data_IF_088671527518
#
_entry.id   IF_088671527518
#
_cell.length_a   1.000
_cell.length_b   1.000
_cell.length_c   1.000
_cell.angle_alpha   90.00
_cell.angle_beta   90.00
_cell.angle_gamma   90.00
#
_symmetry.space_group_name_H-M   'P 1'
#
loop_
_entity.id
_entity.type
_entity.pdbx_description
1 polymer ?
#
# COMPACT_ATOMS: atom_id res chain seq x y z
N UNK A 1 -1.12 2.32 -1.51
CA UNK A 1 -1.00 2.66 0.36
C UNK A 1 -0.18 3.50 0.34
N UNK A 2 -0.07 4.64 0.23
CA UNK A 2 0.75 5.57 0.75
C UNK A 2 0.37 5.99 2.37
N UNK A 3 -0.74 5.01 2.92
CA UNK A 3 -1.15 5.19 4.12
C UNK A 3 0.56 4.60 4.79
N UNK A 4 0.61 3.44 4.33
CA UNK A 4 1.90 2.49 4.61
C UNK A 4 3.08 3.08 4.77
N UNK A 5 3.93 3.85 3.86
CA UNK A 5 4.78 4.46 3.50
C UNK A 5 4.59 5.87 5.18
N UNK A 6 3.59 6.55 4.47
CA UNK A 6 3.42 8.21 5.71
C UNK A 6 3.55 7.25 7.44
N UNK A 7 2.59 6.38 7.36
CA UNK A 7 3.31 5.46 8.97
C UNK A 7 4.36 5.47 9.67
N UNK A 8 5.13 4.57 8.59
CA UNK A 8 6.31 4.51 8.82
C UNK A 8 7.51 6.14 9.22
N UNK A 9 7.23 6.65 7.77
CA UNK A 9 8.02 8.17 7.81
C UNK A 9 7.41 8.52 9.09
N UNK A 10 6.53 9.04 9.52
CA UNK A 10 5.92 10.23 10.57
C UNK A 10 6.06 9.40 12.15
N UNK A 11 5.61 7.82 12.10
CA UNK A 11 5.94 7.14 13.05
C UNK A 11 7.30 6.54 13.73
N UNK A 12 7.77 6.15 12.73
CA UNK A 12 9.08 5.56 12.98
C UNK A 12 9.95 6.88 12.82
N UNK A 13 10.56 7.57 11.71
CA UNK A 13 11.48 8.10 11.58
C UNK A 13 10.69 9.62 11.91
N UNK A 14 9.92 9.83 12.55
CA UNK A 14 9.08 11.35 13.68
C UNK A 14 9.38 12.31 12.48
N UNK A 15 9.44 11.97 11.23
CA UNK A 15 9.85 13.07 10.32
C UNK A 15 7.98 13.79 9.19
N UNK A 16 7.84 15.00 9.65
CA UNK A 16 6.83 15.33 9.20
C UNK A 16 6.88 15.46 7.57
N UNK A 17 5.77 14.96 6.58
CA UNK A 17 5.39 14.93 5.29
C UNK A 17 4.26 15.96 5.43
N UNK A 18 4.53 16.97 4.19
CA UNK A 18 4.23 18.08 3.97
C UNK A 18 3.47 17.45 2.42
N UNK A 19 2.56 18.51 2.23
CA UNK A 19 2.15 18.81 0.52
C UNK A 19 0.27 17.87 0.37
N UNK A 20 0.19 17.50 -1.08
CA UNK A 20 -0.74 16.74 -1.36
C UNK A 20 -0.66 15.47 -1.55
N UNK A 21 -1.28 14.56 -0.65
CA UNK A 21 -0.96 13.11 -1.09
C UNK A 21 -2.08 12.32 -1.72
N UNK A 22 -1.74 11.48 -2.31
CA UNK A 22 -2.17 10.82 -3.54
C UNK A 22 -2.31 8.94 -3.29
N UNK A 23 -3.29 8.42 -3.65
CA UNK A 23 -3.16 6.98 -3.46
C UNK A 23 -4.23 6.36 -4.17
N UNK A 24 -3.83 5.47 -5.39
CA UNK A 24 -4.09 4.65 -6.35
C UNK A 24 -4.81 4.05 -6.01
N UNK A 25 -5.27 3.35 -4.80
CA UNK A 25 -6.03 1.96 -4.23
C UNK A 25 -7.23 2.79 -3.18
N UNK A 26 -6.85 4.44 -3.21
CA UNK A 26 -8.34 4.59 -2.78
C UNK A 26 -8.71 5.43 -3.95
N UNK A 27 -8.19 6.18 -5.19
CA UNK A 27 -8.62 6.56 -6.44
C UNK A 27 -9.31 5.26 -7.18
N UNK A 28 -9.06 4.01 -6.67
CA UNK A 28 -9.43 3.11 -7.77
C UNK A 28 -10.92 2.71 -6.66
N UNK A 29 -10.78 2.37 -5.58
CA UNK A 29 -12.45 2.37 -4.98
C UNK A 29 -13.10 3.42 -5.18
N UNK A 30 -12.82 4.64 -5.97
CA UNK A 30 -13.66 5.00 -5.91
C UNK A 30 -14.37 5.39 -7.32
N UNK A 31 -13.54 4.65 -7.72
CA UNK A 31 -14.04 4.18 -9.58
C UNK A 31 -15.13 2.91 -9.63
N UNK A 32 -14.31 1.93 -9.15
CA UNK A 32 -15.24 0.39 -8.88
C UNK A 32 -14.79 -0.15 -7.59
N UNK A 33 -16.04 0.22 -6.73
CA UNK A 33 -16.00 -0.41 -5.42
C UNK A 33 -16.31 -1.68 -5.35
N UNK A 34 -17.21 -2.74 -6.44
CA UNK A 34 -17.43 -3.84 -6.47
C UNK A 34 -16.27 -4.74 -7.03
N UNK A 35 -15.10 -3.95 -7.17
CA UNK A 35 -13.95 -4.77 -7.25
C UNK A 35 -13.35 -5.70 -6.55
N UNK A 36 -13.05 -6.76 -6.54
CA UNK A 36 -12.08 -7.82 -5.67
C UNK A 36 -10.75 -7.41 -5.32
N UNK A 37 -10.11 -6.78 -5.78
CA UNK A 37 -8.88 -6.44 -5.17
C UNK A 37 -8.66 -5.06 -6.38
N UNK A 38 -7.61 -4.88 -5.16
CA UNK A 38 -7.10 -3.20 -5.84
C UNK A 38 -5.72 -2.97 -5.57
N UNK A 39 -4.56 -4.45 -5.31
CA UNK A 39 -3.27 -4.52 -5.34
C UNK A 39 -2.81 -3.63 -6.63
N UNK A 40 -1.24 -3.08 -6.57
CA UNK A 40 -1.00 -2.72 -7.26
C UNK A 40 -0.51 -3.69 -8.38
N UNK A 41 -0.42 -4.75 -8.56
CA UNK A 41 -0.37 -5.71 -9.54
C UNK A 41 -1.84 -6.07 -10.50
N UNK A 42 -2.71 -6.19 -9.63
CA UNK A 42 -3.93 -6.04 -10.47
C UNK A 42 -4.17 -4.55 -11.05
N UNK A 43 -3.85 -3.55 -10.90
CA UNK A 43 -3.91 -2.27 -11.46
C UNK A 43 -3.35 -1.85 -12.55
N UNK A 44 -1.94 -2.27 -12.45
CA UNK A 44 -1.02 -2.09 -13.18
C UNK A 44 -1.56 -3.09 -14.70
N UNK A 45 -2.22 -4.30 -14.24
CA UNK A 45 -2.63 -4.92 -15.55
C UNK A 45 -4.20 -4.49 -16.11
N UNK A 46 -5.22 -3.92 -15.13
CA UNK A 46 -5.98 -3.25 -15.89
C UNK A 46 -6.11 -1.80 -16.59
N UNK A 47 -4.86 -1.07 -16.03
CA UNK A 47 -4.55 0.01 -16.42
C UNK A 47 -3.36 0.09 -17.62
N UNK A 48 -2.59 -0.87 -17.40
CA UNK A 48 -1.33 -0.51 -18.42
C UNK A 48 -1.16 -2.15 -19.24
N UNK A 49 -2.06 -3.03 -18.62
CA UNK A 49 -1.68 -3.92 -19.81
C UNK A 49 -0.67 -5.15 -19.12
N UNK A 50 0.16 -4.96 -18.28
CA UNK A 50 1.38 -5.45 -17.96
C UNK A 50 1.10 -6.57 -17.30
N UNK A 51 1.52 -7.83 -17.37
CA UNK A 51 1.33 -9.17 -16.07
C UNK A 51 2.37 -8.99 -15.39
N UNK A 52 2.30 -9.39 -14.17
CA UNK A 52 2.91 -9.75 -13.21
C UNK A 52 4.42 -10.51 -14.15
N UNK A 53 5.49 -10.23 -13.98
CA UNK A 53 6.68 -11.35 -14.55
C UNK A 53 7.44 -11.87 -13.35
N UNK A 54 7.89 -13.34 -13.25
CA UNK A 54 8.73 -13.14 -11.89
C UNK A 54 9.93 -12.24 -11.90
N UNK A 55 10.08 -11.84 -10.53
CA UNK A 55 11.34 -11.00 -10.61
C UNK A 55 12.07 -11.73 -10.46
N UNK A 56 13.68 -10.77 -10.15
CA UNK A 56 14.89 -11.46 -9.42
C UNK A 56 15.16 -11.26 -7.81
N UNK A 57 13.75 -10.57 -7.48
CA UNK A 57 13.39 -10.36 -6.01
C UNK A 57 13.14 -12.34 -5.43
N UNK A 58 11.79 -12.38 -6.30
CA UNK A 58 11.22 -13.77 -6.24
C UNK A 58 12.37 -15.40 -6.26
N UNK A 59 13.27 -14.95 -7.57
CA UNK A 59 14.14 -15.73 -7.95
C UNK A 59 14.99 -15.87 -6.62
N UNK A 60 15.60 -14.85 -6.42
CA UNK A 60 16.35 -14.86 -5.23
C UNK A 60 16.17 -15.76 -3.18
N UNK A 61 14.29 -15.63 -3.29
CA UNK A 61 13.64 -16.15 -2.72
C UNK A 61 13.41 -17.57 -2.43
N UNK A 62 13.54 -18.03 -4.18
CA UNK A 62 13.34 -19.10 -4.26
C UNK A 62 14.45 -20.19 -3.88
N UNK A 63 15.61 -19.60 -4.69
CA UNK A 63 17.09 -20.32 -4.32
C UNK A 63 17.66 -20.24 -2.93
N UNK A 64 16.91 -19.42 -2.32
CA UNK A 64 17.55 -19.46 -0.74
C UNK A 64 16.61 -19.86 0.00
N UNK A 65 15.23 -20.92 -0.63
CA UNK A 65 14.01 -21.25 0.02
C UNK A 65 14.14 -20.48 1.22
N UNK A 66 13.42 -18.96 1.30
CA UNK A 66 13.00 -18.49 2.09
C UNK A 66 11.39 -17.99 1.85
N UNK A 67 10.35 -18.76 2.89
CA UNK A 67 8.96 -18.15 2.44
C UNK A 67 8.38 -17.16 3.07
N UNK A 68 6.92 -17.08 2.26
CA UNK A 68 6.37 -16.29 2.67
C UNK A 68 6.45 -15.14 1.51
N UNK A 69 6.35 -13.91 1.81
CA UNK A 69 6.03 -12.72 0.75
C UNK A 69 7.59 -12.23 0.29
N UNK A 70 8.14 -12.36 -1.05
CA UNK A 70 9.48 -11.65 -1.47
C UNK A 70 9.99 -10.31 -0.34
N UNK A 71 9.11 -9.60 -0.57
CA UNK A 71 9.50 -8.11 0.00
C UNK A 71 9.92 -8.15 1.21
N UNK A 72 9.18 -9.33 2.43
CA UNK A 72 9.68 -9.16 3.91
C UNK A 72 11.45 -9.62 3.67
N UNK A 73 11.92 -9.85 2.56
CA UNK A 73 13.46 -10.06 2.53
C UNK A 73 14.28 -9.20 1.78
N UNK A 74 13.73 -8.17 1.56
CA UNK A 74 14.46 -7.03 0.72
C UNK A 74 15.86 -6.68 1.19
N UNK A 75 15.63 -6.48 2.54
CA UNK A 75 17.21 -6.27 3.44
C UNK A 75 18.26 -7.56 2.97
N UNK A 76 17.68 -8.52 2.61
CA UNK A 76 18.66 -9.45 2.57
C UNK A 76 19.99 -9.73 0.94
N UNK A 77 18.57 -8.59 0.24
CA UNK A 77 19.18 -8.35 -1.53
C UNK A 77 20.18 -7.13 -1.32
N UNK A 78 20.89 -7.16 -2.73
CA UNK A 78 21.99 -6.05 -2.72
C UNK A 78 21.45 -5.63 -3.89
N UNK A 79 21.74 -3.91 -3.94
CA UNK A 79 21.32 -2.70 -4.94
C UNK A 79 20.47 -3.07 -6.28
N UNK A 80 21.23 -3.71 -6.92
CA UNK A 80 21.14 -4.41 -8.07
C UNK A 80 20.25 -5.67 -8.23
N UNK A 81 19.63 -6.04 -7.33
CA UNK A 81 18.62 -6.90 -7.30
C UNK A 81 17.08 -6.57 -7.01
N UNK A 82 17.00 -5.33 -6.16
CA UNK A 82 15.81 -4.70 -5.71
C UNK A 82 15.66 -3.67 -6.41
N UNK A 83 16.69 -2.96 -7.15
CA UNK A 83 16.52 -1.61 -8.09
C UNK A 83 15.53 -1.68 -8.80
N UNK A 84 15.47 -2.39 -9.95
CA UNK A 84 14.28 -2.45 -10.68
C UNK A 84 12.52 -2.36 -9.67
N UNK A 85 12.81 -3.24 -9.06
CA UNK A 85 10.99 -3.27 -8.00
C UNK A 85 11.33 -1.78 -7.55
N UNK A 86 12.03 -1.03 -7.10
CA UNK A 86 12.00 0.24 -6.22
C UNK A 86 11.66 1.00 -7.29
N UNK A 87 11.81 1.13 -8.24
CA UNK A 87 11.72 1.98 -9.41
C UNK A 87 10.10 1.56 -10.00
N UNK A 88 9.62 0.52 -10.00
CA UNK A 88 8.35 0.29 -10.12
C UNK A 88 7.63 0.47 -8.97
N UNK A 89 7.72 0.57 -7.72
CA UNK A 89 7.08 0.84 -6.92
C UNK A 89 6.79 2.13 -7.13
N UNK A 90 7.20 3.37 -7.84
CA UNK A 90 7.05 5.03 -7.97
C UNK A 90 6.81 5.08 -9.26
N UNK A 91 7.27 4.38 -10.42
CA UNK A 91 6.61 4.35 -11.91
C UNK A 91 5.03 4.22 -11.76
N UNK A 92 4.70 2.81 -11.60
CA UNK A 92 3.69 2.45 -11.95
C UNK A 92 2.34 3.24 -11.44
N UNK A 93 2.44 3.32 -9.88
CA UNK A 93 1.61 4.12 -9.16
C UNK A 93 1.16 5.78 -10.19
N UNK A 94 2.39 6.02 -10.32
CA UNK A 94 2.18 7.35 -11.42
C UNK A 94 1.62 7.34 -12.43
N UNK A 95 1.70 6.28 -13.73
CA UNK A 95 1.05 6.11 -14.31
C UNK A 95 -0.31 5.74 -14.51
N UNK A 96 -0.46 5.23 -13.52
CA UNK A 96 -1.52 4.37 -12.93
C UNK A 96 -2.28 5.79 -12.57
N UNK A 97 -1.89 6.64 -11.78
CA UNK A 97 -2.90 7.66 -11.39
C UNK A 97 -3.13 8.68 -12.43
N UNK A 98 -1.98 8.97 -13.29
CA UNK A 98 -2.85 9.85 -14.37
C UNK A 98 -4.15 9.67 -15.14
N UNK A 99 -3.68 7.95 -15.50
CA UNK A 99 -5.39 7.70 -16.05
C UNK A 99 -6.61 7.53 -15.38
N UNK A 100 -6.04 7.54 -13.55
CA UNK A 100 -7.44 7.53 -12.78
C UNK A 100 -7.78 8.79 -12.41
N UNK A 101 -7.06 9.72 -12.45
CA UNK A 101 -7.37 11.30 -12.59
C UNK A 101 -8.37 11.79 -13.49
N UNK A 102 -8.25 11.05 -15.15
CA UNK A 102 -8.54 11.56 -15.90
C UNK A 102 -10.49 10.83 -15.93
N UNK A 103 -9.95 9.95 -15.38
CA UNK A 103 -11.55 8.93 -14.66
C UNK A 103 -12.56 10.06 -13.91
N UNK A 104 -11.56 10.09 -13.00
CA UNK A 104 -12.60 10.96 -11.64
C UNK A 104 -12.78 11.66 -12.01
N UNK A 105 -11.95 12.84 -12.99
CA UNK A 105 -12.87 13.90 -13.21
C UNK A 105 -13.83 14.23 -14.20
N UNK A 106 -14.00 12.76 -15.03
CA UNK A 106 -14.97 12.97 -16.01
C UNK A 106 -16.05 12.55 -15.31
N UNK A 107 -15.87 11.67 -14.13
CA UNK A 107 -16.91 11.39 -13.50
C UNK A 107 -17.51 11.86 -11.92
N UNK A 108 -16.92 13.48 -11.93
CA UNK A 108 -17.14 14.31 -10.93
C UNK A 108 -16.47 13.53 -9.65
N UNK A 109 -15.87 12.86 -9.58
CA UNK A 109 -15.24 11.98 -8.11
C UNK A 109 -13.89 12.67 -7.33
N UNK A 110 -13.31 13.70 -8.20
CA UNK A 110 -12.03 14.31 -7.79
C UNK A 110 -12.31 14.73 -5.92
N UNK A 111 -13.60 15.52 -5.80
CA UNK A 111 -14.00 16.33 -4.46
C UNK A 111 -13.92 15.32 -3.08
N UNK A 112 -14.71 14.16 -3.82
CA UNK A 112 -14.51 12.87 -2.78
C UNK A 112 -13.53 12.42 -2.90
N UNK A 113 -12.59 12.17 -3.65
CA UNK A 113 -11.30 11.15 -3.81
C UNK A 113 -10.33 12.81 -2.42
N UNK A 114 -10.57 13.89 -2.59
CA UNK A 114 -9.89 14.67 -2.05
C UNK A 114 -10.40 14.51 -0.56
N UNK A 115 -11.35 14.25 0.04
CA UNK A 115 -12.29 14.34 1.21
C UNK A 115 -11.34 13.11 1.67
N UNK A 116 -11.60 11.36 1.15
CA UNK A 116 -11.04 10.18 1.93
C UNK A 116 -9.13 10.68 1.97
N UNK A 117 -8.22 11.35 0.91
CA UNK A 117 -7.50 11.83 1.04
C UNK A 117 -6.87 12.91 2.63
N UNK A 118 -7.94 13.14 2.90
CA UNK A 118 -7.99 14.39 4.23
C UNK A 118 -8.01 13.68 5.55
N UNK A 119 -8.59 12.75 5.31
CA UNK A 119 -8.60 11.43 6.36
C UNK A 119 -7.70 10.92 6.79
N UNK A 120 -6.77 10.74 6.15
CA UNK A 120 -5.35 9.81 6.03
C UNK A 120 -4.16 10.25 7.28
N UNK A 121 -4.37 11.99 8.00
CA UNK A 121 -3.51 11.83 9.22
C UNK A 121 -3.99 11.34 10.17
N UNK A 122 -5.71 11.58 10.31
CA UNK A 122 -5.83 10.90 11.64
C UNK A 122 -6.28 9.33 11.56
N UNK A 123 -6.02 8.85 10.21
CA UNK A 123 -5.82 7.01 10.55
C UNK A 123 -4.86 6.91 10.85
N UNK A 124 -3.49 7.81 10.21
CA UNK A 124 -1.93 7.57 10.80
C UNK A 124 -2.46 7.55 12.50
N UNK A 125 -2.91 8.39 13.04
CA UNK A 125 -2.76 9.53 13.97
C UNK A 125 -3.67 7.71 15.13
N UNK A 126 -4.96 7.48 14.80
CA UNK A 126 -5.34 5.81 15.32
C UNK A 126 -4.58 4.96 15.65
N UNK A 127 -4.04 4.88 14.12
CA UNK A 127 -2.31 3.48 14.49
C UNK A 127 -1.50 4.02 15.10
N UNK A 128 -1.30 5.18 15.12
CA UNK A 128 -0.20 5.27 16.18
C UNK A 128 -0.67 4.83 17.88
N UNK A 129 -2.05 5.53 17.98
CA UNK A 129 -2.47 5.24 19.53
C UNK A 129 -2.80 4.22 19.66
N UNK A 130 -3.58 3.19 18.88
CA UNK A 130 -3.52 2.16 19.45
C UNK A 130 -4.98 1.82 20.44
N UNK A 131 -5.16 0.62 20.53
CA UNK A 131 -5.92 0.40 21.41
C UNK A 131 -5.90 -0.40 22.87
N UNK A 132 -6.13 0.20 23.95
CA UNK A 132 -5.91 -0.48 25.25
C UNK A 132 -6.65 -1.69 25.45
N UNK A 133 -5.81 -2.98 25.02
CA UNK A 133 -6.52 -4.12 25.26
C UNK A 133 -6.17 -4.64 26.77
N UNK A 134 -7.01 -5.66 27.46
CA UNK A 134 -7.22 -6.24 28.64
C UNK A 134 -6.77 -7.74 28.70
N UNK A 135 -5.39 -8.19 28.69
CA UNK A 135 -5.14 -8.78 27.96
C UNK A 135 -5.28 -10.37 29.65
N UNK A 136 -5.90 -10.18 30.80
CA UNK A 136 -5.82 -10.73 31.41
C UNK A 136 -7.62 -10.96 31.62
N UNK A 137 -8.25 -10.15 31.16
CA UNK A 137 -9.36 -10.62 30.72
C UNK A 137 -9.92 -11.83 29.72
N UNK A 138 -9.22 -11.09 28.52
CA UNK A 138 -9.27 -12.34 27.22
C UNK A 138 -8.66 -13.70 27.36
N UNK A 139 -7.96 -13.81 28.29
CA UNK A 139 -6.82 -15.16 28.54
C UNK A 139 -7.97 -15.69 29.60
N UNK A 140 -9.06 -15.15 30.66
CA UNK A 140 -10.05 -15.76 31.32
C UNK A 140 -11.11 -16.38 30.36
N UNK A 141 -11.17 -15.27 29.85
CA UNK A 141 -12.50 -16.12 28.80
C UNK A 141 -12.22 -17.43 27.55
N UNK A 142 -10.69 -17.73 27.39
CA UNK A 142 -10.11 -18.68 26.79
C UNK A 142 -10.41 -19.95 27.89
N UNK A 143 -10.14 -19.83 28.41
CA UNK A 143 -10.10 -20.84 29.85
C UNK A 143 -11.85 -21.43 30.20
N UNK A 144 -12.69 -20.31 30.05
CA UNK A 144 -14.09 -21.20 30.06
C UNK A 144 -14.95 -21.84 28.40
N UNK A 145 -13.93 -22.08 27.44
CA UNK A 145 -14.48 -22.11 26.36
C UNK A 145 -13.69 -23.60 26.09
#
# INVERSE_FOLDING_TARGET
>A
NILYDLDWIMNFLNLKVNGKWWDIMVAESLIDENQMKYNLDFMTNKYLGLKKEKSLIDGFCEYHNLKGDSRQWLWKMGYSMVHDYAIGDVKLPLEIFKIQWKIMSNENLLDLFHLEMRDFPLLIYMRKTGVKIDVRFYVSLTKVL
#
